data_IF_821266152789
#
_entry.id   IF_821266152789
#
_cell.length_a   1.000
_cell.length_b   1.000
_cell.length_c   1.000
_cell.angle_alpha   90.00
_cell.angle_beta   90.00
_cell.angle_gamma   90.00
#
_symmetry.space_group_name_H-M   'P 1'
#
loop_
_entity.id
_entity.type
_entity.pdbx_description
1 polymer ?
#
# COMPACT_ATOMS: atom_id res chain seq x y z
N UNK A 1 -1.38 -55.20 23.76
CA UNK A 1 -0.99 -54.45 22.39
C UNK A 1 -2.09 -53.19 22.41
N UNK A 2 -1.46 -52.10 23.32
CA UNK A 2 -2.26 -50.62 23.43
C UNK A 2 -1.36 -50.12 22.04
N UNK A 3 -2.66 -49.87 20.99
CA UNK A 3 -2.36 -48.88 19.97
C UNK A 3 -2.45 -46.75 20.34
N UNK A 4 -1.37 -46.61 20.34
CA UNK A 4 -1.04 -45.11 20.82
C UNK A 4 -2.10 -44.08 18.90
N UNK A 5 -2.82 -43.75 19.59
CA UNK A 5 -2.86 -43.11 18.66
C UNK A 5 -2.84 -41.45 18.95
N UNK A 6 -1.90 -41.13 17.65
CA UNK A 6 -1.12 -39.55 17.43
C UNK A 6 -1.93 -38.78 16.85
N UNK A 7 -2.72 -38.48 17.49
CA UNK A 7 -3.43 -37.34 16.83
C UNK A 7 -2.42 -36.02 16.49
N UNK A 8 -2.49 -35.80 15.34
CA UNK A 8 -1.93 -35.15 14.41
C UNK A 8 -2.53 -33.81 14.59
N UNK A 9 -2.60 -32.81 15.50
CA UNK A 9 -3.27 -31.11 15.47
C UNK A 9 -2.37 -30.45 14.29
N UNK A 10 -3.60 -30.25 13.06
CA UNK A 10 -2.83 -29.82 12.49
C UNK A 10 -3.35 -27.91 12.89
N UNK A 11 -2.58 -27.36 13.23
CA UNK A 11 -2.98 -25.84 13.45
C UNK A 11 -3.03 -24.89 11.73
N UNK A 12 -3.96 -24.82 11.55
CA UNK A 12 -3.93 -23.86 10.52
C UNK A 12 -4.03 -22.54 10.94
N UNK A 13 -2.82 -22.44 11.07
CA UNK A 13 -2.52 -20.61 11.08
C UNK A 13 -3.66 -19.99 10.34
N UNK A 14 -5.14 -19.68 10.63
CA UNK A 14 -5.50 -18.66 9.73
C UNK A 14 -4.68 -17.07 10.31
N UNK A 15 -3.86 -16.45 9.06
CA UNK A 15 -3.83 -15.44 8.81
C UNK A 15 -5.08 -14.70 8.72
N UNK A 16 -5.46 -13.55 10.05
CA UNK A 16 -6.76 -13.26 9.44
C UNK A 16 -6.50 -11.83 8.59
N UNK A 17 -6.78 -12.03 7.36
CA UNK A 17 -6.94 -10.71 7.08
C UNK A 17 -7.59 -9.00 7.31
N UNK A 18 -6.77 -8.58 7.69
CA UNK A 18 -7.43 -7.00 8.27
C UNK A 18 -8.03 -6.28 6.86
N UNK A 19 -9.08 -5.63 7.33
CA UNK A 19 -9.94 -5.05 6.01
C UNK A 19 -9.58 -3.46 6.82
N UNK A 20 -10.28 -3.01 5.75
CA UNK A 20 -10.15 -1.50 5.92
C UNK A 20 -11.04 -0.86 6.15
N UNK A 21 -11.55 0.35 6.57
CA UNK A 21 -12.71 1.29 6.09
C UNK A 21 -12.36 2.53 4.91
N UNK A 22 -13.20 2.56 3.67
CA UNK A 22 -12.90 3.40 3.33
C UNK A 22 -13.71 4.78 3.65
N UNK A 23 -12.61 5.87 3.97
CA UNK A 23 -13.83 7.03 4.53
C UNK A 23 -14.46 7.96 3.62
N UNK A 24 -15.30 8.92 3.69
CA UNK A 24 -15.40 9.70 2.92
C UNK A 24 -14.57 10.80 2.57
N UNK A 25 -14.01 11.30 1.96
CA UNK A 25 -12.55 12.18 1.91
C UNK A 25 -13.35 13.34 2.29
N UNK A 26 -14.16 13.64 1.86
CA UNK A 26 -14.97 15.30 2.38
C UNK A 26 -14.75 15.20 4.11
N UNK A 27 -14.63 14.05 4.71
CA UNK A 27 -14.57 14.17 6.39
C UNK A 27 -13.16 14.15 7.22
N UNK A 28 -12.05 14.87 6.04
CA UNK A 28 -10.83 14.45 5.98
C UNK A 28 -10.47 16.09 5.23
N UNK A 29 -10.09 16.89 5.99
CA UNK A 29 -9.79 18.12 5.88
C UNK A 29 -8.26 18.48 5.97
N UNK A 30 -7.37 18.84 5.75
CA UNK A 30 -6.19 19.30 5.88
C UNK A 30 -6.34 20.27 7.29
N UNK A 31 -7.06 20.72 7.86
CA UNK A 31 -7.35 21.31 9.46
C UNK A 31 -7.14 19.54 10.13
N UNK A 32 -7.95 18.64 10.08
CA UNK A 32 -8.27 17.75 10.39
C UNK A 32 -6.94 16.51 10.95
N UNK A 33 -6.18 16.67 9.51
CA UNK A 33 -5.37 15.63 8.85
C UNK A 33 -4.69 16.33 8.25
N UNK A 34 -3.22 16.52 8.40
CA UNK A 34 -2.25 17.74 7.60
C UNK A 34 -1.62 16.54 6.53
N UNK A 35 -2.67 15.95 5.50
CA UNK A 35 -1.36 15.35 4.24
C UNK A 35 -1.35 16.44 3.53
N UNK A 36 -0.11 16.51 3.08
CA UNK A 36 0.44 17.27 1.54
C UNK A 36 -0.49 17.16 0.10
N UNK A 37 -0.56 18.05 -0.62
CA UNK A 37 -1.45 18.14 -1.67
C UNK A 37 -2.77 18.81 -1.29
N UNK A 38 -3.84 19.14 -1.90
CA UNK A 38 -4.60 20.02 -1.95
C UNK A 38 -5.66 19.03 -2.59
N UNK A 39 -6.01 18.23 -2.46
CA UNK A 39 -7.15 16.84 -2.23
C UNK A 39 -6.69 15.24 -2.15
N UNK A 40 -7.63 14.51 -1.20
CA UNK A 40 -7.50 13.33 -0.83
C UNK A 40 -7.76 12.60 -2.18
N UNK A 41 -7.61 11.78 -2.61
CA UNK A 41 -7.97 10.72 -3.88
C UNK A 41 -8.52 9.33 -3.17
N UNK A 42 -7.99 9.24 -2.06
CA UNK A 42 -8.42 7.78 -1.33
C UNK A 42 -7.79 8.08 0.13
N UNK A 43 -8.45 7.49 0.86
CA UNK A 43 -8.72 7.44 2.29
C UNK A 43 -8.72 5.71 2.97
N UNK A 44 -8.13 4.82 3.41
CA UNK A 44 -8.21 3.88 4.09
C UNK A 44 -7.61 3.75 5.85
N UNK A 45 -8.54 3.95 6.12
CA UNK A 45 -8.39 3.84 7.56
C UNK A 45 -8.81 2.04 8.43
N UNK A 46 -7.15 2.09 9.12
CA UNK A 46 -7.07 0.33 9.24
C UNK A 46 -6.73 0.46 10.90
N UNK A 47 -6.88 -0.17 11.61
CA UNK A 47 -7.01 -0.45 13.26
C UNK A 47 -5.90 -1.91 12.61
N UNK A 48 -4.99 -1.59 14.11
CA UNK A 48 -4.15 -2.78 13.64
C UNK A 48 -4.22 -3.57 15.05
N UNK A 49 -3.81 -4.86 14.84
CA UNK A 49 -4.28 -5.78 16.43
C UNK A 49 -3.49 -5.64 17.56
N UNK A 50 -2.52 -4.38 17.77
CA UNK A 50 -1.98 -3.74 18.64
C UNK A 50 -3.11 -2.41 19.46
N UNK A 51 -4.05 -1.86 18.86
CA UNK A 51 -5.27 -0.98 18.65
C UNK A 51 -4.43 0.44 18.46
N UNK A 52 -3.57 0.29 17.15
CA UNK A 52 -3.18 1.41 16.65
C UNK A 52 -4.21 1.88 15.53
N UNK A 53 -4.46 3.09 15.52
CA UNK A 53 -5.10 3.58 14.68
C UNK A 53 -4.38 3.99 13.52
N UNK A 54 -4.36 3.14 11.88
CA UNK A 54 -3.17 4.12 11.46
C UNK A 54 -4.68 4.30 10.08
N UNK A 55 -4.04 5.64 9.05
CA UNK A 55 -4.62 6.20 7.72
C UNK A 55 -3.94 6.35 7.12
N UNK A 56 -3.93 5.69 5.79
CA UNK A 56 -3.56 5.87 4.21
C UNK A 56 -3.97 6.71 3.52
N UNK A 57 -3.32 7.81 3.04
CA UNK A 57 -3.81 8.57 2.53
C UNK A 57 -3.22 8.84 0.97
N UNK A 58 -3.94 8.42 -0.03
CA UNK A 58 -3.37 9.12 -1.49
C UNK A 58 -4.33 10.50 -1.88
N UNK A 59 -3.31 11.44 -1.96
CA UNK A 59 -3.42 12.77 -2.45
C UNK A 59 -3.21 13.34 -3.69
N UNK A 60 -3.40 14.46 -3.84
CA UNK A 60 -2.69 14.76 -4.82
C UNK A 60 -3.15 16.41 -4.88
N UNK A 61 -1.88 17.43 -5.64
CA UNK A 61 -2.07 18.69 -5.74
C UNK A 61 -3.48 19.05 -7.04
N UNK A 62 -3.23 20.08 -7.61
CA UNK A 62 -4.25 20.59 -8.18
C UNK A 62 -4.62 19.54 -9.38
N UNK A 63 -6.23 19.53 -9.66
CA UNK A 63 -6.92 18.72 -11.25
C UNK A 63 -5.63 19.41 -12.41
N UNK A 64 -5.57 18.67 -13.42
CA UNK A 64 -4.89 18.75 -14.36
C UNK A 64 -3.48 19.32 -14.00
N UNK A 65 -3.13 19.43 -12.94
CA UNK A 65 -1.51 20.13 -12.82
C UNK A 65 -1.01 19.11 -13.95
N UNK A 66 0.25 19.31 -14.65
CA UNK A 66 1.58 19.08 -15.05
C UNK A 66 2.86 19.75 -14.80
N UNK A 67 3.49 19.40 -14.14
CA UNK A 67 3.51 17.19 -13.95
C UNK A 67 2.37 17.39 -12.62
N UNK A 68 1.69 15.94 -13.02
CA UNK A 68 0.80 15.50 -12.13
C UNK A 68 1.70 15.24 -10.60
N UNK A 69 0.96 14.92 -9.68
CA UNK A 69 1.74 15.19 -8.60
C UNK A 69 1.08 14.30 -7.33
N UNK A 70 1.45 13.40 -7.01
CA UNK A 70 0.52 12.70 -6.06
C UNK A 70 1.43 12.38 -4.76
N UNK A 71 0.98 12.02 -3.68
CA UNK A 71 1.47 11.73 -2.54
C UNK A 71 0.84 10.78 -1.76
N UNK A 72 1.33 9.27 -1.11
CA UNK A 72 1.11 8.37 -0.33
C UNK A 72 1.80 8.86 1.07
N UNK A 73 0.85 8.64 1.83
CA UNK A 73 0.97 8.99 3.53
C UNK A 73 0.83 7.69 4.20
N UNK A 74 1.18 7.62 4.94
CA UNK A 74 1.01 6.86 6.54
C UNK A 74 0.84 7.60 7.38
N UNK A 75 0.01 7.59 8.15
CA UNK A 75 -0.41 8.24 9.55
C UNK A 75 -0.76 7.55 10.71
N UNK A 76 -0.60 7.86 12.16
CA UNK A 76 -0.65 6.67 13.24
C UNK A 76 -1.58 7.61 14.21
N UNK A 77 -2.07 7.40 14.86
CA UNK A 77 -2.66 8.57 16.00
C UNK A 77 -1.52 8.02 17.27
N UNK A 78 -1.15 9.27 17.91
CA UNK A 78 -0.22 9.41 18.96
C UNK A 78 -0.50 10.66 19.84
N UNK A 79 -1.04 9.46 20.84
CA UNK A 79 -1.62 11.11 22.28
C UNK A 79 -2.56 11.84 21.32
N UNK A 80 -3.46 11.02 21.07
CA UNK A 80 -5.18 11.78 19.94
C UNK A 80 -4.36 12.78 18.81
N UNK A 81 -2.94 12.91 18.30
CA UNK A 81 -2.65 13.76 17.78
C UNK A 81 -2.17 12.72 16.33
N UNK A 82 -2.64 13.09 14.70
CA UNK A 82 -1.74 12.28 13.70
C UNK A 82 -0.51 12.37 13.06
N UNK A 83 -0.11 11.85 13.15
CA UNK A 83 1.89 12.10 12.64
C UNK A 83 1.85 11.05 11.81
N UNK A 84 2.90 11.97 11.13
CA UNK A 84 2.82 11.16 9.59
C UNK A 84 4.16 10.48 10.13
N UNK A 85 4.06 8.89 9.80
CA UNK A 85 5.26 7.85 9.55
C UNK A 85 5.70 7.71 8.31
N UNK A 86 5.65 7.44 7.71
CA UNK A 86 5.85 7.90 5.92
C UNK A 86 5.46 8.24 4.78
N UNK A 87 5.94 8.81 4.26
CA UNK A 87 6.00 9.45 2.83
C UNK A 87 6.56 9.21 1.17
N UNK A 88 5.85 9.22 0.73
CA UNK A 88 6.10 9.07 -1.15
C UNK A 88 5.58 9.81 -1.75
N UNK A 89 6.51 10.96 -2.36
CA UNK A 89 6.08 12.01 -3.39
C UNK A 89 6.12 11.47 -5.13
N UNK A 90 5.00 11.19 -5.72
CA UNK A 90 5.06 10.73 -7.38
C UNK A 90 5.18 11.89 -8.05
N UNK A 91 6.34 12.24 -8.72
CA UNK A 91 6.01 13.17 -10.21
C UNK A 91 5.35 12.71 -10.83
N UNK A 92 5.43 12.78 -12.00
CA UNK A 92 4.47 12.32 -13.64
C UNK A 92 4.28 13.66 -14.92
N UNK A 93 5.00 13.39 -15.70
CA UNK A 93 4.82 14.63 -17.16
C UNK A 93 3.08 13.93 -17.39
N UNK A 94 2.44 13.25 -17.25
CA UNK A 94 1.04 12.19 -17.60
C UNK A 94 0.38 12.73 -16.48
N UNK A 95 -0.70 10.88 -16.18
CA UNK A 95 -1.39 11.23 -15.24
C UNK A 95 -1.12 9.99 -14.17
N UNK A 96 -1.11 10.11 -12.64
CA UNK A 96 -1.02 9.23 -11.35
C UNK A 96 -2.21 8.71 -11.57
N UNK A 97 -2.35 7.48 -11.47
CA UNK A 97 -4.16 7.18 -11.02
C UNK A 97 -3.77 6.09 -9.70
N UNK A 98 -4.28 6.05 -8.60
CA UNK A 98 -4.66 4.76 -7.42
C UNK A 98 -5.01 3.91 -7.81
N UNK A 99 -5.01 3.13 -7.93
CA UNK A 99 -6.04 1.48 -8.36
C UNK A 99 -6.36 1.02 -6.65
N UNK A 100 -7.68 1.71 -6.37
CA UNK A 100 -8.36 1.97 -4.48
C UNK A 100 -9.14 0.75 -4.60
N UNK A 101 -9.27 -0.18 -5.39
CA UNK A 101 -9.62 -1.95 -5.21
C UNK A 101 -8.08 -2.86 -4.80
N UNK A 102 -6.87 -2.28 -5.34
CA UNK A 102 -5.70 -3.07 -5.39
C UNK A 102 -5.13 -2.39 -4.06
N UNK A 103 -5.39 -3.61 -2.96
CA UNK A 103 -4.82 -3.19 -1.87
C UNK A 103 -4.83 -4.18 -0.81
N UNK A 104 -3.93 -4.39 0.22
CA UNK A 104 -4.00 -5.45 1.22
C UNK A 104 -3.52 -4.89 2.31
N UNK A 105 -4.29 -5.16 3.88
CA UNK A 105 -3.23 -4.73 4.98
C UNK A 105 -2.99 -6.14 5.62
N UNK A 106 -2.16 -6.66 6.29
CA UNK A 106 -1.72 -7.70 7.68
C UNK A 106 -0.89 -7.34 8.46
N UNK A 107 -0.49 -8.18 9.47
CA UNK A 107 0.47 -8.25 10.30
C UNK A 107 0.84 -9.03 10.13
N UNK A 108 1.92 -9.66 9.10
CA UNK A 108 2.73 -11.43 9.10
C UNK A 108 3.78 -11.40 10.02
N UNK A 109 4.53 -10.32 10.64
CA UNK A 109 5.79 -10.52 11.53
C UNK A 109 4.77 -10.48 13.21
N UNK A 110 3.19 -10.40 12.92
CA UNK A 110 2.95 -10.37 14.75
C UNK A 110 3.12 -9.63 15.63
N UNK A 111 3.89 -8.34 14.93
CA UNK A 111 4.30 -7.31 15.68
C UNK A 111 3.41 -6.49 16.35
N UNK A 112 2.30 -6.65 15.47
CA UNK A 112 0.67 -6.11 16.10
C UNK A 112 0.73 -4.50 15.21
N UNK A 113 1.34 -4.27 14.69
CA UNK A 113 1.61 -3.07 13.64
C UNK A 113 0.92 -3.86 12.13
N UNK A 114 0.30 -2.97 11.58
CA UNK A 114 -0.67 -3.15 10.13
C UNK A 114 0.90 -2.97 8.99
N UNK A 115 0.91 -3.62 8.24
CA UNK A 115 1.27 -3.39 6.83
C UNK A 115 0.89 -3.39 5.98
N UNK A 116 1.29 -2.29 4.88
CA UNK A 116 0.04 -2.08 3.88
C UNK A 116 0.81 -2.35 2.71
N UNK A 117 -0.03 -3.07 1.58
CA UNK A 117 0.40 -2.94 -0.22
C UNK A 117 -0.79 -2.37 -0.81
N UNK A 118 -0.33 -1.31 -1.54
CA UNK A 118 -1.16 -0.45 -2.96
C UNK A 118 -0.63 -0.25 -3.79
N UNK A 119 -1.34 -0.18 -5.00
CA UNK A 119 -1.07 -0.11 -6.34
C UNK A 119 -1.43 1.13 -6.75
N UNK A 120 -0.69 1.91 -7.47
CA UNK A 120 -1.02 2.67 -8.73
C UNK A 120 -0.56 2.60 -10.06
N UNK A 121 -0.95 3.18 -11.10
CA UNK A 121 -0.47 3.97 -12.34
C UNK A 121 0.13 4.72 -12.82
N UNK A 122 1.24 4.87 -13.61
CA UNK A 122 1.45 5.90 -14.09
C UNK A 122 0.57 5.97 -15.50
N UNK A 123 0.45 6.81 -16.46
CA UNK A 123 -0.13 7.08 -17.97
C UNK A 123 -0.02 8.38 -18.57
N UNK A 124 0.07 7.95 -19.30
CA UNK A 124 0.88 9.56 -20.79
C UNK A 124 -0.47 10.27 -20.77
N UNK A 125 -0.34 11.67 -21.47
CA UNK A 125 -1.69 12.78 -21.53
C UNK A 125 -2.94 11.88 -21.96
N UNK A 126 -2.58 11.20 -22.63
CA UNK A 126 -3.71 10.67 -23.78
C UNK A 126 -4.37 9.07 -22.81
N UNK A 127 -4.41 9.18 -21.61
CA UNK A 127 -4.55 7.89 -21.00
C UNK A 127 -3.86 6.31 -20.74
N UNK A 128 -2.93 6.52 -22.18
CA UNK A 128 -2.08 5.26 -22.14
C UNK A 128 -1.35 5.06 -21.34
N UNK A 129 -1.55 3.66 -20.17
CA UNK A 129 -0.42 3.21 -19.31
C UNK A 129 1.00 3.12 -19.94
N UNK A 130 1.77 3.71 -18.64
CA UNK A 130 2.89 3.76 -19.08
C UNK A 130 4.09 2.85 -18.35
N UNK A 131 3.90 2.62 -17.02
CA UNK A 131 3.91 1.58 -15.62
C UNK A 131 2.80 0.86 -14.79
N UNK A 132 3.28 0.24 -14.23
CA UNK A 132 2.44 0.18 -12.76
C UNK A 132 3.49 -0.05 -11.31
N UNK A 133 3.01 0.31 -10.37
CA UNK A 133 3.89 0.46 -9.29
C UNK A 133 2.91 -0.43 -8.44
N UNK A 134 3.77 -0.89 -7.32
CA UNK A 134 3.34 -1.14 -5.97
C UNK A 134 3.90 -0.10 -4.68
N UNK A 135 3.59 -0.21 -3.65
CA UNK A 135 3.89 0.45 -2.54
C UNK A 135 3.95 -0.68 -1.20
N UNK A 136 4.70 -0.97 -0.27
CA UNK A 136 4.45 -1.58 0.23
C UNK A 136 5.36 -0.77 1.60
N UNK A 137 4.15 -0.50 2.94
CA UNK A 137 4.37 -0.09 4.03
C UNK A 137 4.43 -0.82 5.31
N UNK A 138 5.35 -0.62 5.90
CA UNK A 138 5.97 -1.48 6.93
C UNK A 138 6.50 -1.05 7.78
N UNK A 139 5.94 -0.56 9.02
CA UNK A 139 6.13 0.74 10.25
C UNK A 139 6.27 2.12 9.51
N UNK A 140 7.78 2.98 9.74
CA UNK A 140 8.07 3.84 9.05
C UNK A 140 8.74 3.82 7.04
N UNK A 141 8.95 2.74 7.64
CA UNK A 141 9.58 2.05 5.72
C UNK A 141 8.14 2.10 4.80
N UNK A 142 8.74 2.41 3.78
CA UNK A 142 8.41 1.95 2.38
C UNK A 142 8.81 1.44 1.35
N UNK A 143 8.90 0.59 0.70
CA UNK A 143 9.38 -0.25 -0.28
C UNK A 143 8.63 -0.22 -1.43
N UNK A 144 8.92 -0.48 -2.23
CA UNK A 144 8.59 -0.20 -4.17
C UNK A 144 8.78 -0.96 -5.30
N UNK A 145 7.83 -1.55 -5.99
CA UNK A 145 7.95 -2.33 -7.33
C UNK A 145 7.44 -1.55 -8.09
N UNK A 146 8.40 -1.46 -9.61
CA UNK A 146 7.70 -0.77 -10.74
C UNK A 146 7.42 -2.01 -11.72
N UNK A 147 6.70 -2.04 -12.77
CA UNK A 147 7.19 -2.57 -13.71
C UNK A 147 7.05 -1.60 -14.57
N UNK A 148 7.57 -2.08 -16.35
CA UNK A 148 6.70 -0.68 -17.22
C UNK A 148 6.03 -1.47 -18.76
N UNK A 149 5.42 -1.21 -19.36
CA UNK A 149 4.62 -1.30 -20.28
C UNK A 149 5.57 -1.46 -21.10
N UNK A 150 6.71 -0.60 -21.44
CA UNK A 150 7.79 -0.59 -22.44
C UNK A 150 8.57 -2.16 -22.94
N UNK A 151 8.53 -3.02 -21.72
CA UNK A 151 9.17 -4.27 -21.85
C UNK A 151 7.99 -5.59 -21.48
N UNK A 152 6.40 -5.01 -21.95
CA UNK A 152 5.43 -5.62 -21.48
C UNK A 152 5.61 -5.82 -20.09
N UNK A 153 6.33 -5.76 -19.00
CA UNK A 153 5.52 -5.60 -18.13
C UNK A 153 7.17 -7.28 -17.56
N UNK A 154 7.53 -7.22 -18.07
CA UNK A 154 8.83 -8.23 -18.19
C UNK A 154 9.76 -8.29 -16.81
N UNK A 155 10.43 -6.52 -17.00
CA UNK A 155 11.60 -6.59 -16.03
C UNK A 155 10.57 -5.56 -14.32
N UNK A 156 11.01 -5.97 -13.25
CA UNK A 156 10.82 -5.16 -12.39
C UNK A 156 11.72 -4.42 -11.87
N UNK A 157 11.53 -3.48 -11.52
CA UNK A 157 12.96 -2.55 -10.61
C UNK A 157 11.82 -2.64 -9.23
N UNK A 158 12.94 -2.92 -7.88
CA UNK A 158 13.07 -2.41 -6.71
C UNK A 158 13.51 -1.11 -5.91
N UNK A 159 13.12 -0.67 -5.09
CA UNK A 159 13.65 -0.02 -4.17
C UNK A 159 15.00 -0.43 -3.24
N UNK A 160 15.95 0.71 -3.31
CA UNK A 160 17.25 0.36 -2.91
C UNK A 160 17.56 -0.68 -1.88
N UNK A 161 15.76 -0.04 -0.77
CA UNK A 161 15.75 -0.95 0.55
C UNK A 161 15.10 -2.17 0.28
N UNK A 162 14.38 -2.57 -0.48
CA UNK A 162 14.09 -3.91 -1.13
C UNK A 162 14.42 -4.75 -0.48
N UNK A 163 15.64 -4.99 -0.53
CA UNK A 163 16.46 -5.88 0.10
C UNK A 163 16.47 -6.58 1.39
N UNK A 164 16.38 -5.39 1.93
CA UNK A 164 16.47 -4.80 3.54
C UNK A 164 15.18 -5.85 4.63
N UNK A 165 14.21 -5.94 3.30
CA UNK A 165 12.96 -7.05 3.84
C UNK A 165 13.41 -8.05 4.28
N UNK A 166 12.44 -8.70 5.16
CA UNK A 166 12.75 -10.25 5.77
C UNK A 166 12.40 -11.12 4.27
N UNK A 167 12.90 -12.23 4.12
CA UNK A 167 12.06 -13.35 3.17
C UNK A 167 10.74 -13.63 2.99
N UNK A 168 9.86 -13.89 4.32
CA UNK A 168 8.53 -13.91 4.38
C UNK A 168 7.88 -12.87 3.61
N UNK A 169 8.37 -11.24 4.16
CA UNK A 169 7.71 -9.71 3.31
C UNK A 169 7.86 -10.01 1.81
N UNK A 170 9.62 -10.43 1.93
CA UNK A 170 9.77 -10.61 -0.34
C UNK A 170 8.75 -11.46 -0.47
N UNK A 171 8.77 -12.58 -0.23
CA UNK A 171 7.67 -13.66 -0.74
C UNK A 171 6.30 -13.22 -0.95
N UNK A 172 6.00 -12.51 -0.18
CA UNK A 172 4.30 -12.49 0.20
C UNK A 172 3.89 -11.49 -1.13
N UNK A 173 4.78 -10.05 -1.18
CA UNK A 173 4.71 -9.12 -1.51
C UNK A 173 4.98 -9.58 -3.48
N UNK A 174 6.19 -10.44 -3.50
CA UNK A 174 6.11 -10.73 -4.71
C UNK A 174 4.89 -12.13 -5.26
N UNK A 175 4.47 -12.66 -4.03
CA UNK A 175 3.11 -13.57 -4.54
C UNK A 175 2.39 -13.20 -5.35
N UNK A 176 2.03 -11.36 -4.74
CA UNK A 176 0.79 -10.34 -4.57
C UNK A 176 1.28 -10.15 -5.83
N UNK A 177 2.60 -9.62 -6.21
CA UNK A 177 3.04 -8.95 -7.29
C UNK A 177 2.72 -9.52 -8.69
N UNK A 178 3.14 -10.86 -8.77
CA UNK A 178 3.00 -11.94 -9.73
C UNK A 178 1.44 -11.78 -10.19
N UNK A 179 0.80 -12.40 -9.08
CA UNK A 179 -0.73 -12.22 -9.47
C UNK A 179 -1.19 -11.08 -9.81
N UNK A 180 -0.94 -9.80 -9.78
CA UNK A 180 -1.71 -8.58 -10.34
C UNK A 180 -1.81 -9.09 -11.62
N UNK A 181 -3.12 -8.59 -12.24
CA UNK A 181 -3.05 -8.12 -13.53
C UNK A 181 -2.67 -6.46 -13.69
N UNK A 182 -1.59 -6.32 -14.55
CA UNK A 182 -0.59 -4.94 -13.97
C UNK A 182 -0.99 -4.17 -15.85
N UNK A 183 -2.20 -5.17 -16.23
CA UNK A 183 -2.97 -4.26 -17.22
C UNK A 183 -3.81 -3.42 -17.11
N UNK A 184 -3.90 -2.25 -17.34
CA UNK A 184 -5.48 -1.74 -17.07
C UNK A 184 -6.24 -1.94 -18.14
N UNK A 185 -7.34 -1.93 -17.62
CA UNK A 185 -8.48 -2.36 -18.51
C UNK A 185 -9.60 -1.26 -18.65
#
# INVERSE_FOLDING_TARGET
>A
MKKLFLLLLVTNVITAQVSSIVRNKDSYTQEVFPYKGVRAIQIDEVNSPGNEDNVFVFSKIEKNANPDKMYFQRFTKVNDKWVVKSILEVNHSGIISAWGSRKAFWDFDKDKSIDALFIYGLYDANFKQQSVHLIFSQKEQLYTIESSVSDNFETDKFSSNFDSLSEIYKAKILEYWNKLDKKDK
#
